data_IF_681185870219
#
_entry.id   IF_681185870219
#
_cell.length_a   1.000
_cell.length_b   1.000
_cell.length_c   1.000
_cell.angle_alpha   90.00
_cell.angle_beta   90.00
_cell.angle_gamma   90.00
#
_symmetry.space_group_name_H-M   'P 1'
#
loop_
_entity.id
_entity.type
_entity.pdbx_description
1 polymer ?
#
# COMPACT_ATOMS: atom_id res chain seq x y z
N UNK A 1 34.45 0.04 -1.37
CA UNK A 1 35.36 -1.29 -1.79
C UNK A 1 34.59 -2.57 -2.20
N UNK A 2 34.67 -3.06 -3.22
CA UNK A 2 34.89 -4.48 -3.93
C UNK A 2 33.92 -4.67 -4.45
N UNK A 3 33.31 -5.15 -5.33
CA UNK A 3 32.05 -5.73 -6.13
C UNK A 3 31.89 -7.77 -6.01
N UNK A 4 30.59 -7.50 -5.92
CA UNK A 4 29.99 -8.68 -6.51
C UNK A 4 30.48 -9.99 -5.73
N UNK A 5 29.12 -10.89 -5.31
CA UNK A 5 28.96 -12.39 -5.91
C UNK A 5 27.69 -12.62 -6.48
N UNK A 6 27.47 -13.27 -8.01
CA UNK A 6 26.08 -14.18 -8.20
C UNK A 6 26.36 -15.48 -8.04
N UNK A 7 25.68 -16.43 -7.54
CA UNK A 7 25.38 -17.76 -7.99
C UNK A 7 23.79 -17.50 -8.28
N UNK A 8 23.52 -18.02 -9.34
CA UNK A 8 22.30 -18.69 -9.77
C UNK A 8 21.92 -20.17 -9.79
N UNK A 9 21.18 -21.13 -9.07
CA UNK A 9 20.81 -22.53 -9.00
C UNK A 9 20.38 -22.75 -9.91
N UNK A 10 20.60 -23.77 -10.81
CA UNK A 10 20.31 -24.84 -11.52
C UNK A 10 19.29 -25.17 -11.96
N UNK A 11 19.07 -25.45 -13.18
CA UNK A 11 18.42 -26.18 -14.98
C UNK A 11 17.88 -27.91 -14.51
N UNK A 12 16.88 -27.83 -14.98
CA UNK A 12 16.19 -28.78 -15.74
C UNK A 12 15.48 -29.01 -16.98
N UNK A 13 15.76 -29.31 -18.08
CA UNK A 13 15.36 -29.39 -19.43
C UNK A 13 14.75 -30.98 -19.30
N UNK A 14 13.23 -30.93 -19.76
CA UNK A 14 12.88 -31.78 -21.17
C UNK A 14 11.26 -32.15 -21.59
N UNK A 15 11.09 -32.28 -22.51
CA UNK A 15 11.22 -32.30 -23.58
C UNK A 15 9.84 -33.00 -24.57
N UNK A 16 9.65 -32.68 -25.79
CA UNK A 16 8.77 -32.62 -26.34
C UNK A 16 7.49 -33.70 -26.75
N UNK A 17 6.51 -33.40 -27.41
CA UNK A 17 5.92 -34.24 -28.33
C UNK A 17 4.86 -34.08 -29.10
N UNK A 18 4.41 -34.20 -30.39
CA UNK A 18 3.40 -33.66 -31.40
C UNK A 18 2.77 -34.60 -31.40
N UNK A 19 1.69 -35.33 -31.73
CA UNK A 19 0.79 -36.37 -32.33
C UNK A 19 -0.69 -35.44 -32.87
N UNK A 20 -1.39 -35.04 -33.70
CA UNK A 20 -1.52 -35.54 -34.89
C UNK A 20 -3.01 -36.14 -35.21
N UNK A 21 -3.30 -36.39 -36.34
CA UNK A 21 -4.49 -36.51 -36.61
C UNK A 21 -6.06 -35.13 -37.11
N UNK A 22 -6.23 -34.67 -38.29
CA UNK A 22 -6.40 -35.85 -38.87
C UNK A 22 -7.58 -35.76 -39.47
N UNK A 23 -8.55 -35.29 -40.41
CA UNK A 23 -9.61 -35.17 -40.97
C UNK A 23 -10.43 -34.30 -41.53
N UNK A 24 -10.35 -34.76 -43.24
CA UNK A 24 -10.84 -33.72 -44.32
C UNK A 24 -12.56 -34.31 -44.26
N UNK A 25 -13.42 -34.02 -44.22
CA UNK A 25 -14.86 -34.38 -45.09
C UNK A 25 -16.14 -33.22 -44.85
N UNK A 26 -16.45 -33.06 -46.02
CA UNK A 26 -17.70 -31.85 -46.39
C UNK A 26 -19.19 -32.15 -45.50
N UNK A 27 -19.50 -30.95 -45.52
CA UNK A 27 -21.02 -30.47 -45.42
C UNK A 27 -22.11 -31.54 -44.32
N UNK A 28 -22.67 -31.53 -43.44
CA UNK A 28 -24.15 -31.30 -43.19
C UNK A 28 -24.73 -30.42 -42.57
N UNK A 29 -25.62 -29.34 -42.49
CA UNK A 29 -26.20 -28.51 -41.95
C UNK A 29 -26.80 -28.88 -40.60
N UNK A 30 -26.27 -27.89 -39.43
CA UNK A 30 -27.27 -28.11 -38.21
C UNK A 30 -27.25 -26.75 -37.27
N UNK A 31 -28.29 -26.60 -37.01
CA UNK A 31 -28.88 -24.64 -36.88
C UNK A 31 -27.78 -24.34 -35.84
N UNK A 32 -27.44 -22.80 -36.21
CA UNK A 32 -27.43 -22.10 -35.15
C UNK A 32 -27.90 -22.20 -33.42
N UNK A 33 -27.06 -22.55 -32.15
CA UNK A 33 -27.35 -22.18 -31.45
C UNK A 33 -26.84 -20.84 -30.90
N UNK A 34 -27.64 -19.90 -30.13
CA UNK A 34 -26.96 -19.06 -30.09
C UNK A 34 -25.94 -19.01 -29.10
N UNK A 35 -24.61 -18.13 -29.68
CA UNK A 35 -23.41 -18.16 -28.78
C UNK A 35 -24.06 -17.60 -27.31
N UNK A 36 -23.75 -18.49 -26.14
CA UNK A 36 -23.81 -17.85 -25.10
C UNK A 36 -22.23 -17.08 -25.00
N UNK A 37 -22.27 -15.71 -25.19
CA UNK A 37 -21.01 -15.27 -24.48
C UNK A 37 -21.34 -15.27 -23.09
N UNK A 38 -20.22 -16.20 -23.15
CA UNK A 38 -19.34 -15.90 -21.60
C UNK A 38 -19.33 -14.68 -21.07
N UNK A 39 -20.03 -14.03 -20.54
CA UNK A 39 -19.67 -12.66 -19.80
C UNK A 39 -18.69 -12.97 -18.77
N UNK A 40 -17.54 -12.97 -19.19
CA UNK A 40 -16.44 -12.64 -18.58
C UNK A 40 -16.47 -11.75 -17.38
N UNK A 41 -17.17 -12.19 -16.21
CA UNK A 41 -17.31 -11.95 -14.35
C UNK A 41 -16.32 -11.35 -14.36
N UNK A 42 -15.81 -9.72 -14.33
CA UNK A 42 -15.39 -8.98 -14.16
C UNK A 42 -15.02 -8.91 -12.38
N UNK A 43 -14.13 -10.17 -11.98
CA UNK A 43 -14.01 -9.84 -10.48
C UNK A 43 -13.76 -8.38 -9.63
N UNK A 44 -14.81 -7.64 -9.73
CA UNK A 44 -14.57 -6.56 -9.05
C UNK A 44 -13.25 -6.45 -7.75
N UNK A 45 -12.02 -6.15 -8.02
CA UNK A 45 -11.53 -6.22 -6.93
C UNK A 45 -12.11 -5.14 -5.54
N UNK A 46 -11.60 -5.66 -4.48
CA UNK A 46 -12.12 -5.15 -3.18
C UNK A 46 -11.54 -3.84 -2.93
N UNK A 47 -11.91 -2.66 -2.13
CA UNK A 47 -11.27 -1.37 -1.92
C UNK A 47 -9.90 -1.48 -1.16
N UNK A 48 -9.11 -0.74 -1.91
CA UNK A 48 -7.92 -0.48 -0.99
C UNK A 48 -7.62 -0.08 0.61
N UNK A 49 -7.34 -1.44 1.43
CA UNK A 49 -6.97 -1.23 2.46
C UNK A 49 -6.15 -0.66 3.01
N UNK A 50 -5.76 0.41 3.94
CA UNK A 50 -4.93 1.40 4.21
C UNK A 50 -5.02 1.28 6.14
N UNK A 51 -5.92 0.23 6.18
CA UNK A 51 -6.10 0.57 7.89
C UNK A 51 -5.19 -0.26 8.39
N UNK A 52 -4.67 -0.42 10.00
CA UNK A 52 -3.74 -0.79 10.72
C UNK A 52 -2.54 -0.01 10.99
N UNK A 53 -1.65 -0.83 11.03
CA UNK A 53 -0.08 -0.09 11.73
C UNK A 53 1.34 0.17 11.02
N UNK A 54 1.65 1.14 10.64
CA UNK A 54 2.34 1.53 9.20
C UNK A 54 3.66 2.23 10.27
N UNK A 55 5.17 2.00 9.72
CA UNK A 55 6.26 2.33 10.69
C UNK A 55 7.06 2.99 9.59
N UNK A 56 8.01 3.98 9.77
CA UNK A 56 9.10 4.29 8.98
C UNK A 56 10.04 3.75 8.90
N UNK A 57 11.37 4.04 8.70
CA UNK A 57 12.69 3.34 8.70
C UNK A 57 13.16 3.70 10.49
N UNK A 58 13.56 2.02 11.04
CA UNK A 58 14.22 2.62 12.33
C UNK A 58 15.43 3.19 12.03
N UNK A 59 15.68 4.43 12.87
CA UNK A 59 17.00 5.46 13.10
C UNK A 59 17.53 4.69 14.47
N UNK A 60 18.39 4.59 14.83
CA UNK A 60 18.95 3.87 16.09
C UNK A 60 17.75 3.51 17.37
N UNK A 61 16.90 3.32 16.94
CA UNK A 61 16.32 2.98 18.02
C UNK A 61 14.95 4.46 17.81
N UNK A 62 14.72 5.29 16.95
CA UNK A 62 13.99 5.96 16.71
C UNK A 62 12.96 5.55 15.81
N UNK A 63 12.02 6.09 15.65
CA UNK A 63 11.08 6.22 14.23
C UNK A 63 10.07 6.65 14.32
N UNK A 64 8.98 7.12 13.09
CA UNK A 64 7.44 7.38 13.54
C UNK A 64 6.64 5.86 12.77
N UNK A 65 5.58 6.15 13.74
CA UNK A 65 4.24 4.83 13.59
C UNK A 65 2.74 5.44 13.01
N UNK A 66 2.41 4.92 12.47
CA UNK A 66 0.64 5.88 12.19
C UNK A 66 -0.11 4.31 12.60
N UNK A 67 -0.94 4.47 13.04
CA UNK A 67 -2.29 3.69 13.34
C UNK A 67 -3.38 4.16 12.75
N UNK A 68 -4.14 3.59 11.41
CA UNK A 68 -5.08 3.97 10.63
C UNK A 68 -6.15 2.91 10.93
N UNK A 69 -7.38 3.42 11.54
CA UNK A 69 -8.98 2.69 11.38
C UNK A 69 -9.56 3.08 10.50
N UNK A 70 -10.56 2.95 10.26
CA UNK A 70 -11.77 3.42 9.46
C UNK A 70 -11.70 4.90 9.31
N UNK A 71 -11.55 5.56 10.15
CA UNK A 71 -12.32 7.61 10.25
C UNK A 71 -11.22 7.75 10.40
N UNK A 72 -9.90 7.33 11.09
CA UNK A 72 -8.46 8.43 11.55
C UNK A 72 -7.03 8.01 11.21
N UNK A 73 -6.57 8.45 11.32
CA UNK A 73 -5.07 8.34 11.60
C UNK A 73 -4.26 8.81 13.03
N UNK A 74 -3.58 8.20 13.71
CA UNK A 74 -2.92 8.66 14.84
C UNK A 74 -1.21 8.47 14.37
N UNK A 75 -0.46 9.42 14.86
CA UNK A 75 0.85 9.25 14.79
C UNK A 75 2.05 9.58 15.33
N UNK A 76 2.54 8.86 16.05
CA UNK A 76 3.51 8.97 17.09
C UNK A 76 4.73 9.09 16.42
N UNK A 77 5.91 10.24 17.32
CA UNK A 77 7.30 9.67 17.18
C UNK A 77 7.99 8.78 18.17
N UNK A 78 7.88 7.37 17.90
CA UNK A 78 8.72 6.58 18.78
C UNK A 78 9.92 6.25 19.22
N UNK A 79 10.02 6.65 20.06
CA UNK A 79 11.97 6.23 20.78
C UNK A 79 11.77 5.33 21.54
N UNK A 80 12.98 4.85 22.51
CA UNK A 80 13.25 3.96 23.23
C UNK A 80 13.21 2.29 23.24
N UNK A 81 13.38 1.57 21.49
CA UNK A 81 12.91 1.03 20.98
C UNK A 81 12.09 0.40 21.30
N UNK A 82 10.84 1.36 21.54
CA UNK A 82 9.16 0.95 21.38
C UNK A 82 8.66 1.91 22.45
N UNK A 83 9.40 2.14 23.91
CA UNK A 83 9.06 2.13 25.02
C UNK A 83 8.49 3.76 25.34
N UNK A 84 9.05 4.76 24.31
CA UNK A 84 8.96 5.84 24.32
C UNK A 84 7.80 5.96 23.35
N UNK A 85 6.41 6.79 23.28
CA UNK A 85 5.90 7.74 22.10
C UNK A 85 5.18 9.02 22.65
N UNK A 86 5.60 9.80 21.57
CA UNK A 86 5.10 11.46 21.67
C UNK A 86 4.01 11.27 20.79
N UNK A 87 3.42 12.07 20.61
CA UNK A 87 2.23 12.30 19.41
C UNK A 87 2.49 13.32 18.37
N UNK A 88 2.67 13.09 17.36
CA UNK A 88 3.08 13.81 16.31
C UNK A 88 1.85 14.91 15.36
N UNK A 89 0.93 13.36 15.04
CA UNK A 89 -0.32 13.85 14.57
C UNK A 89 -1.74 12.69 14.74
N UNK A 90 -2.53 13.58 15.32
CA UNK A 90 -4.18 13.08 15.30
C UNK A 90 -4.98 13.75 14.32
N UNK A 91 -5.58 12.80 13.18
CA UNK A 91 -6.62 13.53 12.39
C UNK A 91 -7.30 12.78 12.01
N UNK A 92 -8.33 13.10 10.80
CA UNK A 92 -8.57 12.44 10.49
C UNK A 92 -8.60 11.46 8.76
N UNK A 93 -8.69 10.19 8.75
CA UNK A 93 -9.02 9.74 7.14
C UNK A 93 -9.73 9.46 6.87
N UNK A 94 -9.81 9.62 5.25
CA UNK A 94 -10.85 9.57 4.43
C UNK A 94 -10.33 7.83 3.67
N UNK A 95 -11.07 6.73 3.71
CA UNK A 95 -10.57 5.42 3.26
C UNK A 95 -10.73 5.86 1.79
N UNK A 96 -10.23 4.97 0.69
CA UNK A 96 -10.47 4.22 -0.43
C UNK A 96 -11.93 3.28 -0.99
N UNK A 97 -12.81 4.19 -1.48
CA UNK A 97 -14.17 3.49 -1.52
C UNK A 97 -14.03 2.46 -2.81
N UNK A 98 -12.86 2.47 -3.64
CA UNK A 98 -12.61 1.53 -4.82
C UNK A 98 -11.22 0.54 -4.78
N UNK A 99 -10.80 -0.31 -5.38
CA UNK A 99 -9.24 -0.53 -5.45
C UNK A 99 -8.29 0.87 -6.39
N UNK A 100 -7.21 1.63 -5.80
CA UNK A 100 -6.51 2.21 -6.40
C UNK A 100 -5.12 1.41 -6.18
N UNK A 101 -4.35 1.57 -6.97
CA UNK A 101 -2.56 1.78 -7.03
C UNK A 101 -2.16 3.09 -5.82
N UNK A 102 -2.72 4.25 -6.46
CA UNK A 102 -2.05 5.80 -6.02
C UNK A 102 -3.57 5.90 -4.91
N UNK A 103 -3.39 6.92 -4.08
CA UNK A 103 -4.70 7.39 -2.88
C UNK A 103 -3.78 8.38 -2.71
N UNK A 104 -4.97 9.78 -2.43
CA UNK A 104 -4.20 10.73 -1.38
C UNK A 104 -5.65 11.36 -0.78
N UNK A 105 -5.03 11.90 0.45
CA UNK A 105 -6.29 12.40 1.14
C UNK A 105 -5.51 13.52 2.15
N UNK A 106 -6.35 14.50 2.20
CA UNK A 106 -6.00 15.78 3.20
C UNK A 106 -6.70 15.06 4.80
N UNK A 107 -5.72 15.15 5.71
CA UNK A 107 -6.32 14.91 7.01
C UNK A 107 -6.47 16.12 7.62
N UNK A 108 -7.85 16.46 8.57
CA UNK A 108 -7.90 17.36 9.63
C UNK A 108 -7.43 17.13 10.65
N UNK A 109 -6.90 18.11 11.36
CA UNK A 109 -6.58 18.15 12.59
C UNK A 109 -7.45 17.98 13.53
N UNK A 110 -7.05 17.07 14.73
CA UNK A 110 -8.21 17.15 15.79
C UNK A 110 -7.22 17.75 17.36
N UNK A 111 -7.70 18.87 16.90
CA UNK A 111 -6.36 20.07 17.56
C UNK A 111 -6.98 19.83 19.41
N UNK A 112 -7.81 18.55 19.85
CA UNK A 112 -8.24 18.44 20.78
C UNK A 112 -7.38 17.35 21.95
N UNK A 113 -6.37 16.70 20.60
CA UNK A 113 -5.31 16.29 21.15
C UNK A 113 -3.74 16.91 20.52
N UNK A 114 -3.59 17.68 19.45
CA UNK A 114 -2.57 18.26 19.21
C UNK A 114 -1.92 19.17 20.54
N UNK A 115 -3.18 20.08 20.14
CA UNK A 115 -2.82 21.15 21.17
C UNK A 115 -1.78 21.06 21.80
N UNK A 116 -1.98 20.24 23.07
CA UNK A 116 -1.64 20.00 24.27
C UNK A 116 -0.13 18.98 24.14
N UNK A 117 -0.35 18.47 22.70
CA UNK A 117 1.08 17.85 22.94
C UNK A 117 2.34 18.28 22.21
N UNK A 118 3.54 18.29 22.67
CA UNK A 118 4.50 19.66 22.45
C UNK A 118 5.08 19.38 21.28
N UNK A 119 4.94 18.25 20.62
CA UNK A 119 5.96 17.50 19.56
C UNK A 119 4.90 17.31 18.31
N UNK A 120 3.80 17.47 18.51
CA UNK A 120 2.29 17.32 17.54
C UNK A 120 2.80 18.26 16.75
N UNK A 121 2.49 17.97 15.18
CA UNK A 121 1.98 19.05 14.15
C UNK A 121 1.63 20.26 14.67
N UNK A 122 1.23 21.51 14.56
CA UNK A 122 0.48 22.80 14.58
C UNK A 122 -0.64 22.89 13.60
N UNK A 123 -0.16 22.23 12.38
CA UNK A 123 -0.66 22.82 10.95
C UNK A 123 -2.30 21.93 10.99
N UNK A 124 -3.12 23.20 10.74
CA UNK A 124 -4.71 22.28 10.65
C UNK A 124 -5.02 21.21 9.48
N UNK A 125 -4.76 20.78 8.66
CA UNK A 125 -4.09 19.49 8.22
C UNK A 125 -2.64 19.17 7.37
N UNK A 126 -2.84 18.20 7.20
CA UNK A 126 -2.09 16.78 6.87
C UNK A 126 -2.58 16.23 5.55
N UNK A 127 -1.64 16.52 4.46
CA UNK A 127 -1.86 15.85 2.91
C UNK A 127 -0.62 14.58 3.23
N UNK A 128 -1.49 13.54 2.83
CA UNK A 128 -0.88 12.03 2.76
C UNK A 128 -0.81 11.23 1.30
N UNK A 129 -0.12 10.53 1.07
CA UNK A 129 -0.48 9.82 -0.19
C UNK A 129 0.24 8.68 0.25
N UNK A 130 -0.58 7.38 -0.62
CA UNK A 130 -0.06 6.27 -0.85
C UNK A 130 0.37 5.77 -2.43
N UNK A 131 1.51 5.04 -2.44
CA UNK A 131 1.71 4.54 -3.54
C UNK A 131 2.77 3.49 -3.70
N UNK A 132 2.53 2.39 -4.45
CA UNK A 132 3.87 1.53 -4.17
C UNK A 132 4.15 0.76 -2.97
N UNK A 133 2.92 0.34 -2.11
CA UNK A 133 3.11 0.36 -0.75
C UNK A 133 3.32 1.07 0.49
N UNK A 134 3.71 2.55 0.01
CA UNK A 134 4.30 3.42 0.74
C UNK A 134 3.46 4.51 1.41
N UNK A 135 3.16 5.08 2.59
CA UNK A 135 2.71 6.32 2.73
C UNK A 135 3.59 7.31 3.26
N UNK A 136 3.53 8.77 2.18
CA UNK A 136 4.14 9.72 2.51
C UNK A 136 3.34 11.15 3.07
N UNK A 137 4.10 11.45 3.66
CA UNK A 137 3.90 13.26 3.88
C UNK A 137 4.90 14.35 4.56
N UNK A 138 4.88 15.14 4.40
CA UNK A 138 5.64 16.03 4.99
C UNK A 138 5.19 16.11 6.60
N UNK A 139 6.89 16.38 7.55
CA UNK A 139 6.97 16.20 8.54
C UNK A 139 8.07 17.30 9.67
N UNK A 140 7.19 18.66 10.12
CA UNK A 140 7.72 19.20 10.82
C UNK A 140 8.04 19.28 11.92
N UNK A 141 8.93 19.36 12.75
CA UNK A 141 9.40 19.73 14.49
C UNK A 141 10.36 20.41 14.69
N UNK A 142 10.63 21.55 15.61
CA UNK A 142 12.09 22.06 16.07
C UNK A 142 12.91 22.57 14.47
N UNK A 143 11.78 23.34 13.67
CA UNK A 143 12.49 23.98 13.00
C UNK A 143 13.01 23.34 11.20
N UNK A 144 12.71 22.12 11.39
CA UNK A 144 13.15 20.74 10.05
C UNK A 144 11.61 20.36 9.91
N UNK A 145 12.03 20.26 8.65
CA UNK A 145 10.88 19.78 7.91
C UNK A 145 11.64 18.34 6.96
N UNK A 146 10.82 17.16 6.79
CA UNK A 146 11.41 15.37 6.03
C UNK A 146 9.99 15.51 5.35
N UNK A 147 10.63 14.80 4.42
CA UNK A 147 9.52 13.20 3.66
C UNK A 147 9.06 12.36 4.62
N UNK A 148 8.58 12.15 5.35
CA UNK A 148 8.52 10.96 5.82
C UNK A 148 7.92 9.80 4.81
N UNK A 149 8.73 8.39 5.30
CA UNK A 149 8.03 7.33 4.07
C UNK A 149 7.42 6.23 5.16
N UNK A 150 6.37 6.02 5.36
CA UNK A 150 6.22 5.09 6.20
C UNK A 150 5.49 3.51 5.19
N UNK A 151 5.91 2.00 5.86
CA UNK A 151 5.48 0.60 5.31
C UNK A 151 4.68 0.01 6.45
N UNK A 152 3.67 -1.03 5.83
CA UNK A 152 2.89 -1.63 6.61
C UNK A 152 3.49 -2.81 7.53
N UNK A 153 3.36 -3.12 8.76
CA UNK A 153 3.92 -3.58 9.47
C UNK A 153 3.50 -5.08 9.27
#
# INVERSE_FOLDING_TARGET
MKKKLVVLLLAATMSLSVVACGGEKESAKKAEAPKTETAKEEEKKEPTDLTGTWKSEDNNGSWQEATITDSTIEINWVSDNGDTKSLYWAGSYDAPTEYVEEYSWTSNNDHEKTDMALLASGDDTKDFTFKDGVISYEASAMGTTTTVKLEKQ
#
